data_IF_876326094157
#
_entry.id   IF_876326094157
#
_cell.length_a   1.000
_cell.length_b   1.000
_cell.length_c   1.000
_cell.angle_alpha   90.00
_cell.angle_beta   90.00
_cell.angle_gamma   90.00
#
_symmetry.space_group_name_H-M   'P 1'
#
loop_
_entity.id
_entity.type
_entity.pdbx_description
1 polymer ?
#
# COMPACT_ATOMS: atom_id res chain seq x y z
N UNK A 1 -9.45 -10.48 27.33
CA UNK A 1 -8.76 -11.39 26.35
C UNK A 1 -10.43 -12.15 26.40
N UNK A 2 -10.91 -12.54 24.99
CA UNK A 2 -12.01 -13.26 24.51
C UNK A 2 -11.91 -15.12 24.10
N UNK A 3 -12.21 -15.83 24.17
CA UNK A 3 -11.36 -16.60 23.86
C UNK A 3 -10.72 -16.76 22.27
N UNK A 4 -9.95 -17.57 22.46
CA UNK A 4 -9.44 -17.99 21.25
C UNK A 4 -9.68 -19.19 19.97
N UNK A 5 -9.61 -19.20 18.77
CA UNK A 5 -10.19 -19.78 17.74
C UNK A 5 -9.09 -19.92 16.88
N UNK A 6 -9.08 -21.14 15.86
CA UNK A 6 -7.77 -21.31 14.87
C UNK A 6 -8.79 -20.90 13.81
N UNK A 7 -8.04 -20.39 13.16
CA UNK A 7 -8.13 -19.63 11.38
C UNK A 7 -7.67 -20.79 10.41
N UNK A 8 -7.70 -21.71 10.06
CA UNK A 8 -7.08 -22.27 8.93
C UNK A 8 -7.12 -21.60 7.35
N UNK A 9 -6.41 -21.47 6.60
CA UNK A 9 -6.11 -20.83 5.40
C UNK A 9 -5.69 -21.80 4.25
N UNK A 10 -7.21 -21.96 3.64
CA UNK A 10 -6.91 -22.60 1.93
C UNK A 10 -5.93 -21.67 0.83
N UNK A 11 -5.64 -22.31 -0.06
CA UNK A 11 -5.16 -23.83 -0.75
C UNK A 11 -3.92 -23.73 0.30
N UNK A 12 -3.36 -22.69 0.89
CA UNK A 12 -2.10 -22.72 1.60
C UNK A 12 -1.43 -23.39 2.73
N UNK A 13 -2.65 -24.07 3.34
CA UNK A 13 -2.33 -25.01 4.83
C UNK A 13 -1.55 -23.92 6.09
N UNK A 14 -2.25 -22.51 6.08
CA UNK A 14 -1.52 -22.25 7.15
C UNK A 14 -2.82 -22.19 8.13
N UNK A 15 -1.93 -21.88 9.71
CA UNK A 15 -3.51 -22.04 10.75
C UNK A 15 -2.93 -20.46 11.66
N UNK A 16 -3.52 -19.73 12.03
CA UNK A 16 -3.27 -18.88 13.17
C UNK A 16 -4.16 -18.51 13.65
N UNK A 17 -3.89 -18.47 15.42
CA UNK A 17 -5.06 -18.27 16.83
C UNK A 17 -5.61 -16.90 16.30
N UNK A 18 -6.78 -16.28 16.49
CA UNK A 18 -7.52 -15.47 16.46
C UNK A 18 -8.36 -15.08 17.78
N UNK A 19 -7.43 -14.17 18.55
CA UNK A 19 -9.01 -13.52 19.68
C UNK A 19 -10.20 -13.02 19.06
N UNK A 20 -11.61 -13.55 19.91
CA UNK A 20 -12.28 -12.46 19.59
C UNK A 20 -12.38 -11.02 19.40
N UNK A 21 -11.51 -10.32 20.23
CA UNK A 21 -11.26 -9.07 20.04
C UNK A 21 -10.03 -8.35 19.13
N UNK A 22 -10.38 -8.78 18.05
CA UNK A 22 -9.58 -9.02 17.07
C UNK A 22 -10.00 -9.34 15.23
N UNK A 23 -9.52 -8.48 14.47
CA UNK A 23 -9.86 -9.19 13.32
C UNK A 23 -8.95 -10.24 12.79
N UNK A 24 -9.10 -11.22 11.71
CA UNK A 24 -8.54 -12.37 11.20
C UNK A 24 -7.57 -11.69 10.84
N UNK A 25 -7.40 -10.70 10.01
CA UNK A 25 -6.29 -9.94 9.50
C UNK A 25 -4.75 -9.68 10.29
N UNK A 26 -5.62 -8.93 11.22
CA UNK A 26 -4.78 -8.37 12.30
C UNK A 26 -4.21 -9.84 13.10
N UNK A 27 -4.69 -10.70 13.39
CA UNK A 27 -4.08 -11.90 14.12
C UNK A 27 -2.81 -12.45 13.16
N UNK A 28 -3.34 -12.37 11.77
CA UNK A 28 -2.56 -12.82 10.86
C UNK A 28 -1.18 -12.12 10.75
N UNK A 29 -1.17 -10.83 11.10
CA UNK A 29 -0.68 -9.74 10.30
C UNK A 29 0.35 -10.17 12.00
N UNK A 30 0.16 -10.18 13.55
CA UNK A 30 0.75 -10.29 14.33
C UNK A 30 1.70 -11.37 14.73
N UNK A 31 1.41 -12.90 13.86
CA UNK A 31 1.77 -13.94 13.91
C UNK A 31 2.59 -14.07 12.23
N UNK A 32 2.78 -12.55 11.73
CA UNK A 32 3.93 -12.71 10.67
C UNK A 32 3.07 -13.72 9.02
N UNK A 33 2.03 -14.26 9.30
CA UNK A 33 1.59 -14.35 8.07
C UNK A 33 0.28 -13.34 7.29
N UNK A 34 0.85 -12.88 6.14
CA UNK A 34 0.69 -11.88 5.31
C UNK A 34 -0.02 -11.89 3.85
N UNK A 35 -1.61 -11.38 4.87
CA UNK A 35 -3.04 -11.90 4.26
C UNK A 35 -2.97 -10.82 2.96
N UNK A 36 -2.97 -10.45 1.71
CA UNK A 36 -3.04 -9.61 0.98
C UNK A 36 -4.52 -8.58 1.47
N UNK A 37 -3.98 -7.23 1.51
CA UNK A 37 -5.07 -6.08 1.95
C UNK A 37 -4.28 -5.22 1.31
N UNK A 38 -5.49 -4.05 1.28
CA UNK A 38 -4.62 -2.74 1.14
C UNK A 38 -5.31 -1.76 2.42
N UNK A 39 -6.35 -1.32 2.11
CA UNK A 39 -6.98 -0.56 3.21
C UNK A 39 -6.97 -0.87 4.67
N UNK A 40 -7.79 -1.65 4.65
CA UNK A 40 -8.03 -2.31 6.44
C UNK A 40 -9.34 -2.36 6.69
N UNK A 41 -10.31 -1.06 5.84
CA UNK A 41 -11.52 -0.19 6.37
C UNK A 41 -12.80 -1.32 5.44
N UNK A 42 -12.07 -2.08 4.59
CA UNK A 42 -13.42 -2.77 4.22
C UNK A 42 -14.34 -1.86 2.97
N UNK A 43 -12.90 -1.45 2.65
CA UNK A 43 -13.03 -0.21 1.04
C UNK A 43 -12.58 -1.24 0.16
N UNK A 44 -11.43 -1.27 0.15
CA UNK A 44 -10.69 -1.79 -1.51
C UNK A 44 -11.23 -3.12 -1.42
N UNK A 45 -11.86 -4.47 -0.83
CA UNK A 45 -11.90 -5.75 -1.67
C UNK A 45 -10.63 -7.03 -1.36
N UNK A 46 -9.59 -5.94 -1.14
CA UNK A 46 -8.14 -6.95 -1.49
C UNK A 46 -8.25 -7.97 -1.08
N UNK A 47 -8.76 -7.88 0.90
CA UNK A 47 -8.82 -8.96 1.50
C UNK A 47 -9.97 -10.41 1.65
N UNK A 48 -10.61 -10.21 0.55
CA UNK A 48 -12.23 -10.78 0.55
C UNK A 48 -11.43 -12.43 -0.31
N UNK A 49 -12.22 -13.39 0.60
CA UNK A 49 -11.90 -14.71 1.13
C UNK A 49 -13.55 -15.02 1.16
N UNK A 50 -12.98 -16.76 1.03
CA UNK A 50 -14.48 -17.40 0.84
C UNK A 50 -14.76 -18.21 2.46
N UNK A 51 -15.68 -18.09 3.15
CA UNK A 51 -15.64 -19.11 4.43
C UNK A 51 -16.33 -20.78 4.10
N UNK A 52 -15.06 -21.47 4.04
CA UNK A 52 -15.40 -23.10 3.68
C UNK A 52 -16.11 -23.31 5.21
N UNK A 53 -15.72 -23.44 6.16
CA UNK A 53 -16.35 -24.21 7.42
C UNK A 53 -16.30 -22.95 8.34
N UNK A 54 -17.52 -23.25 9.24
CA UNK A 54 -17.94 -22.54 10.11
C UNK A 54 -19.14 -21.21 10.03
N UNK A 55 -19.44 -21.05 10.86
CA UNK A 55 -20.93 -19.73 10.50
C UNK A 55 -20.87 -18.42 11.40
N UNK A 56 -19.78 -18.80 12.80
CA UNK A 56 -20.09 -17.67 13.68
C UNK A 56 -19.13 -16.97 13.42
N UNK A 57 -19.16 -15.86 12.50
CA UNK A 57 -18.21 -14.88 11.83
C UNK A 57 -18.79 -13.93 11.75
N UNK A 58 -18.65 -12.64 12.74
CA UNK A 58 -19.08 -10.87 12.21
C UNK A 58 -18.05 -10.26 11.61
N UNK A 59 -18.82 -9.44 10.98
CA UNK A 59 -17.79 -8.43 10.65
C UNK A 59 -18.27 -6.47 11.18
N UNK A 60 -17.08 -5.94 11.15
CA UNK A 60 -17.44 -4.87 11.74
C UNK A 60 -18.03 -4.07 10.29
N UNK A 61 -18.26 -3.01 10.59
CA UNK A 61 -18.21 -1.60 9.02
C UNK A 61 -17.80 -1.82 8.10
N UNK A 62 -18.43 -2.47 6.67
CA UNK A 62 -17.32 -2.20 5.81
C UNK A 62 -18.28 -1.80 4.49
N UNK A 63 -18.03 -1.42 3.56
CA UNK A 63 -18.39 -0.59 2.36
C UNK A 63 -19.33 -1.73 1.31
N UNK A 64 -20.99 -1.95 0.88
CA UNK A 64 -21.20 -2.94 0.09
C UNK A 64 -20.36 -2.77 -1.57
N UNK A 65 -19.82 -1.98 -2.06
CA UNK A 65 -18.80 -1.70 -3.14
C UNK A 65 -17.87 -2.61 -2.89
N UNK A 66 -17.14 -3.15 -1.63
CA UNK A 66 -16.18 -4.19 -1.89
C UNK A 66 -16.55 -5.63 -0.96
N UNK A 67 -17.99 -5.39 -0.21
CA UNK A 67 -18.54 -7.02 -0.21
C UNK A 67 -20.10 -6.68 -0.50
N UNK A 68 -20.49 -6.93 -1.38
CA UNK A 68 -22.30 -6.87 -1.76
C UNK A 68 -22.58 -7.72 -0.98
N UNK A 69 -23.92 -7.39 -0.46
CA UNK A 69 -24.69 -8.14 -0.07
C UNK A 69 -25.06 -9.60 -0.55
N UNK A 70 -25.16 -10.23 -1.43
CA UNK A 70 -24.88 -11.67 -2.85
C UNK A 70 -23.88 -12.42 -2.33
N UNK A 71 -22.46 -11.53 -2.27
CA UNK A 71 -21.66 -12.03 -2.18
C UNK A 71 -21.13 -12.73 -0.79
N UNK A 72 -21.63 -11.70 0.14
CA UNK A 72 -22.16 -12.23 1.50
C UNK A 72 -22.55 -13.26 1.97
N UNK A 73 -23.40 -13.66 1.05
CA UNK A 73 -25.16 -13.95 1.51
C UNK A 73 -24.28 -15.72 0.99
N UNK A 74 -23.47 -15.87 -0.27
CA UNK A 74 -22.88 -16.87 -0.75
C UNK A 74 -21.77 -17.26 0.32
N UNK A 75 -21.36 -16.48 1.16
CA UNK A 75 -19.87 -17.12 2.32
C UNK A 75 -19.31 -16.13 2.07
N UNK A 76 -18.74 -15.16 1.27
CA UNK A 76 -17.57 -14.25 1.09
C UNK A 76 -17.94 -13.24 2.66
N UNK A 77 -16.21 -13.17 2.92
CA UNK A 77 -15.94 -12.52 3.94
C UNK A 77 -14.97 -11.29 3.62
N UNK A 78 -14.61 -10.42 4.57
CA UNK A 78 -13.53 -9.39 4.30
C UNK A 78 -12.69 -9.36 5.18
N UNK A 79 -11.41 -10.41 5.40
CA UNK A 79 -10.43 -10.63 6.41
C UNK A 79 -9.88 -9.49 7.12
N UNK A 80 -10.35 -8.11 6.82
CA UNK A 80 -10.18 -6.85 7.75
C UNK A 80 -10.57 -6.76 8.72
N UNK A 81 -12.14 -7.27 8.17
CA UNK A 81 -13.01 -6.79 9.84
C UNK A 81 -13.93 -8.07 9.92
N UNK A 82 -13.32 -9.28 9.95
CA UNK A 82 -13.86 -10.20 9.98
C UNK A 82 -13.24 -10.68 11.27
N UNK A 83 -14.09 -11.03 12.36
CA UNK A 83 -13.98 -11.86 13.88
C UNK A 83 -14.52 -12.79 13.65
N UNK A 84 -13.60 -13.99 14.50
CA UNK A 84 -13.70 -15.31 14.63
C UNK A 84 -14.37 -15.81 15.95
N UNK A 85 -15.73 -16.33 16.08
CA UNK A 85 -16.10 -16.74 17.36
C UNK A 85 -16.42 -18.52 17.24
N UNK A 86 -15.61 -19.30 16.11
CA UNK A 86 -15.23 -20.54 16.68
C UNK A 86 -14.50 -20.55 15.44
N UNK A 87 -13.52 -21.93 15.45
CA UNK A 87 -12.70 -22.25 14.67
C UNK A 87 -13.21 -22.19 13.18
N UNK A 88 -12.57 -21.51 12.19
CA UNK A 88 -12.62 -21.34 10.77
C UNK A 88 -11.82 -21.67 9.29
N UNK A 89 -12.56 -22.82 8.49
CA UNK A 89 -11.41 -22.94 7.27
C UNK A 89 -12.23 -21.49 6.26
N UNK A 90 -11.31 -20.90 5.78
CA UNK A 90 -11.00 -20.09 4.70
C UNK A 90 -10.49 -20.64 3.58
N UNK A 91 -10.99 -20.46 2.69
CA UNK A 91 -10.58 -20.20 0.93
C UNK A 91 -9.86 -18.63 0.70
N UNK A 92 -8.73 -18.85 0.50
CA UNK A 92 -8.25 -17.40 -0.04
C UNK A 92 -8.26 -16.69 -1.51
N UNK A 93 -8.63 -16.23 -2.07
CA UNK A 93 -9.43 -15.65 -2.89
C UNK A 93 -8.21 -15.21 -3.76
N UNK A 94 -7.37 -14.18 -3.33
CA UNK A 94 -5.84 -13.77 -3.09
C UNK A 94 -4.99 -13.83 -2.08
N UNK A 95 -3.93 -14.89 -2.69
CA UNK A 95 -2.82 -14.72 -2.32
C UNK A 95 -1.37 -15.35 -2.73
N UNK A 96 -0.54 -14.47 -1.97
CA UNK A 96 0.81 -14.49 -2.63
C UNK A 96 2.04 -15.82 -2.18
N UNK A 97 1.99 -16.72 -2.50
CA UNK A 97 2.87 -17.89 -2.24
C UNK A 97 4.48 -17.42 -1.20
N UNK A 98 4.77 -16.43 -1.90
CA UNK A 98 6.15 -16.10 -1.94
C UNK A 98 6.25 -15.11 -0.49
N UNK A 99 5.17 -14.69 -0.16
CA UNK A 99 5.12 -13.71 0.61
C UNK A 99 4.53 -13.92 2.09
N UNK A 100 3.25 -14.59 1.71
CA UNK A 100 2.71 -15.27 2.96
C UNK A 100 3.00 -15.96 4.15
N UNK A 101 4.26 -16.56 3.97
CA UNK A 101 5.04 -17.10 4.69
C UNK A 101 6.21 -16.60 5.25
N UNK A 102 6.63 -15.33 4.35
CA UNK A 102 7.90 -14.64 4.81
C UNK A 102 7.76 -13.14 5.22
N UNK A 103 6.32 -13.18 5.96
CA UNK A 103 6.19 -11.78 7.09
C UNK A 103 6.80 -12.02 8.11
N UNK A 104 7.08 -10.31 8.25
CA UNK A 104 7.15 -9.92 9.47
C UNK A 104 6.19 -9.91 10.00
N UNK A 105 6.52 -9.89 11.29
CA UNK A 105 5.48 -9.94 12.21
C UNK A 105 4.84 -8.65 12.56
N UNK A 106 4.39 -8.23 13.18
CA UNK A 106 3.54 -6.77 13.62
C UNK A 106 4.35 -6.33 15.00
N UNK A 107 5.10 -4.87 14.95
CA UNK A 107 5.67 -4.79 15.97
C UNK A 107 4.80 -3.10 16.22
N UNK A 108 4.35 -3.32 17.80
CA UNK A 108 3.95 -1.85 18.71
C UNK A 108 5.70 -1.00 18.47
N UNK A 109 5.44 0.45 18.39
CA UNK A 109 6.65 1.21 18.55
C UNK A 109 6.21 2.51 19.07
N UNK A 110 6.98 2.91 19.40
CA UNK A 110 7.22 5.09 19.53
C UNK A 110 8.09 5.60 18.46
N UNK A 111 7.90 6.43 17.70
CA UNK A 111 8.66 6.99 16.82
C UNK A 111 8.84 8.42 17.49
N UNK A 112 10.20 9.26 17.05
CA UNK A 112 10.27 10.69 17.26
C UNK A 112 10.18 11.01 15.66
N UNK A 113 9.42 12.59 15.37
CA UNK A 113 9.72 13.77 14.22
C UNK A 113 11.03 14.20 14.49
N UNK A 114 11.61 13.34 13.20
CA UNK A 114 13.05 14.45 12.86
C UNK A 114 13.09 15.49 11.89
N UNK A 115 12.14 15.01 10.78
CA UNK A 115 11.73 16.54 10.21
C UNK A 115 10.29 16.37 9.53
N UNK A 116 9.71 17.46 9.39
CA UNK A 116 8.56 17.92 8.15
C UNK A 116 8.79 19.02 7.00
N UNK A 117 8.67 18.28 5.71
CA UNK A 117 9.19 19.08 4.91
C UNK A 117 8.16 19.29 3.96
N UNK A 118 8.03 20.25 3.34
CA UNK A 118 7.28 20.55 1.96
C UNK A 118 8.02 19.56 0.67
N UNK A 119 6.93 18.97 -0.11
CA UNK A 119 7.34 17.67 -0.96
C UNK A 119 6.48 18.76 -2.53
N UNK A 120 5.18 18.97 -2.28
CA UNK A 120 4.52 19.49 -3.10
C UNK A 120 3.73 20.82 -2.41
N UNK A 121 2.77 21.60 -3.24
CA UNK A 121 1.79 22.56 -2.31
C UNK A 121 1.15 21.55 -1.39
N UNK A 122 0.75 20.66 -1.74
CA UNK A 122 -0.13 19.50 -0.50
C UNK A 122 0.59 18.53 0.09
N UNK A 123 2.07 17.92 -0.50
CA UNK A 123 2.44 16.86 -0.02
C UNK A 123 3.83 17.22 1.34
N UNK A 124 3.79 16.26 2.05
CA UNK A 124 4.87 16.96 3.23
C UNK A 124 5.73 15.24 3.02
N UNK A 125 7.36 15.14 3.12
CA UNK A 125 8.09 14.35 3.43
C UNK A 125 8.23 14.62 5.07
N UNK A 126 7.77 13.13 5.39
CA UNK A 126 7.93 12.94 7.01
C UNK A 126 8.89 12.16 7.50
N UNK A 127 10.25 12.53 8.34
CA UNK A 127 10.99 11.61 8.67
C UNK A 127 11.02 11.46 9.52
N UNK A 128 10.91 10.33 10.32
CA UNK A 128 10.78 9.81 12.05
C UNK A 128 12.05 8.65 12.43
N UNK A 129 12.13 8.73 13.51
CA UNK A 129 12.88 7.89 13.86
C UNK A 129 12.68 7.00 15.17
N UNK A 130 12.72 5.43 15.09
CA UNK A 130 12.28 5.01 16.02
C UNK A 130 13.25 5.06 17.36
N UNK A 131 12.26 5.03 18.14
CA UNK A 131 12.53 5.08 19.49
C UNK A 131 12.79 4.23 20.27
N UNK A 132 11.65 3.14 20.44
CA UNK A 132 11.31 1.87 20.44
C UNK A 132 10.50 0.87 19.83
N UNK A 133 10.61 -0.09 20.03
CA UNK A 133 11.97 -1.40 20.58
C UNK A 133 13.00 -0.64 19.20
N UNK A 134 14.44 -1.63 19.88
CA UNK A 134 15.52 -1.08 18.98
C UNK A 134 15.40 -2.00 18.09
N UNK A 135 14.47 -2.61 17.06
CA UNK A 135 14.31 -2.28 15.87
C UNK A 135 12.86 -2.65 15.15
N UNK A 136 12.52 -1.63 14.04
CA UNK A 136 11.24 -2.42 13.41
C UNK A 136 11.62 -2.77 12.23
N UNK A 137 11.83 -3.87 11.74
CA UNK A 137 11.89 -4.52 10.21
C UNK A 137 10.94 -4.28 9.23
N UNK A 138 10.96 -4.10 7.88
CA UNK A 138 10.36 -3.99 7.02
C UNK A 138 11.01 -4.20 5.12
N UNK A 139 10.09 -4.47 4.80
CA UNK A 139 10.51 -4.84 2.74
C UNK A 139 9.82 -3.59 2.36
N UNK A 140 10.55 -2.67 1.74
CA UNK A 140 10.14 -2.19 0.64
C UNK A 140 8.84 -1.96 0.31
N UNK A 141 7.80 -1.02 0.72
CA UNK A 141 6.87 -0.62 -0.29
C UNK A 141 5.91 -1.12 0.82
N UNK A 142 6.17 -1.80 1.91
CA UNK A 142 5.25 -1.78 3.25
C UNK A 142 4.86 -0.56 3.76
N UNK A 143 3.86 -0.19 4.61
CA UNK A 143 3.35 0.72 5.41
C UNK A 143 2.93 0.53 6.74
N UNK A 144 3.18 1.94 7.63
CA UNK A 144 2.99 2.11 9.19
C UNK A 144 2.22 2.80 9.57
N UNK A 145 1.66 2.11 10.43
CA UNK A 145 0.35 2.51 11.30
C UNK A 145 0.73 3.99 11.99
N UNK A 146 0.26 5.28 11.76
CA UNK A 146 0.39 6.03 12.97
C UNK A 146 -0.79 6.12 13.98
N UNK A 147 -1.47 6.38 14.77
CA UNK A 147 -2.08 6.38 16.04
C UNK A 147 -2.38 7.96 15.75
N UNK A 148 -3.57 8.46 15.24
CA UNK A 148 -3.89 9.89 15.72
C UNK A 148 -3.54 10.34 17.12
N UNK A 149 -3.05 11.30 17.31
CA UNK A 149 -3.40 11.91 18.90
C UNK A 149 -4.45 12.26 19.10
N UNK A 150 -4.60 11.91 20.82
CA UNK A 150 -6.02 11.72 21.58
C UNK A 150 -7.02 11.07 20.71
N UNK A 151 -6.81 9.84 19.67
CA UNK A 151 -7.97 8.94 20.08
C UNK A 151 -7.34 7.78 19.58
N UNK A 152 -8.23 6.94 19.27
CA UNK A 152 -8.37 5.58 19.08
C UNK A 152 -8.11 5.14 17.46
N UNK A 153 -8.18 6.04 16.29
CA UNK A 153 -7.88 6.19 14.90
C UNK A 153 -6.23 6.00 15.00
N UNK A 154 -6.45 5.16 13.82
CA UNK A 154 -5.14 4.84 12.99
C UNK A 154 -4.93 5.32 11.69
N UNK A 155 -3.75 6.08 10.89
CA UNK A 155 -3.76 5.95 9.81
C UNK A 155 -2.21 5.32 9.33
N UNK A 156 -2.46 5.11 7.76
CA UNK A 156 -1.77 4.14 7.28
C UNK A 156 -0.88 5.15 6.32
N UNK A 157 0.54 4.68 6.11
CA UNK A 157 1.75 5.41 5.46
C UNK A 157 2.63 4.52 5.17
N UNK A 158 2.69 4.58 3.59
CA UNK A 158 3.73 3.60 3.03
C UNK A 158 5.07 4.26 3.18
N UNK A 159 6.18 3.21 3.62
CA UNK A 159 7.76 3.89 3.58
C UNK A 159 8.09 3.98 2.22
N UNK A 160 8.47 5.37 2.29
CA UNK A 160 9.42 5.41 1.11
C UNK A 160 10.90 5.30 1.06
N UNK A 161 11.35 4.65 2.10
CA UNK A 161 12.74 4.11 2.42
C UNK A 161 13.10 2.46 2.29
N UNK A 162 14.64 2.24 2.33
CA UNK A 162 14.60 1.20 2.43
C UNK A 162 14.87 0.95 3.76
N UNK A 163 15.06 -0.41 4.55
CA UNK A 163 15.41 -0.17 5.88
C UNK A 163 16.96 0.06 6.89
N UNK A 164 16.81 1.25 7.36
CA UNK A 164 18.16 2.24 7.70
C UNK A 164 19.12 1.37 8.96
N UNK A 165 19.77 1.56 9.26
CA UNK A 165 20.87 1.29 10.61
C UNK A 165 20.35 1.93 11.25
N UNK A 166 20.07 3.29 10.97
CA UNK A 166 19.73 4.96 12.23
C UNK A 166 18.11 4.57 12.66
N UNK A 167 17.28 3.63 12.42
CA UNK A 167 16.13 3.63 12.59
C UNK A 167 14.87 4.75 11.48
N UNK A 168 15.32 4.79 10.96
CA UNK A 168 14.60 6.28 10.14
C UNK A 168 13.64 5.55 9.04
N UNK A 169 12.57 5.69 9.35
CA UNK A 169 11.53 6.09 8.32
C UNK A 169 10.85 7.30 7.49
N UNK A 170 10.70 7.19 6.31
CA UNK A 170 10.43 8.45 5.30
C UNK A 170 9.28 8.13 5.15
N UNK A 171 8.31 9.30 4.81
CA UNK A 171 6.84 8.66 4.42
C UNK A 171 6.71 10.07 3.47
N UNK A 172 5.69 10.01 2.43
CA UNK A 172 5.29 11.16 1.63
C UNK A 172 3.65 10.91 1.29
N UNK A 173 3.57 11.99 2.38
CA UNK A 173 2.18 12.55 2.83
C UNK A 173 1.38 13.21 2.24
N UNK A 174 0.18 13.01 1.40
CA UNK A 174 -0.72 13.90 0.81
C UNK A 174 -1.56 14.82 1.80
N UNK A 175 -1.08 16.17 2.16
CA UNK A 175 -2.26 16.80 3.71
C UNK A 175 -3.34 17.20 2.84
N UNK A 176 -4.54 16.57 3.71
CA UNK A 176 -6.02 16.65 3.30
C UNK A 176 -6.57 18.06 4.85
N UNK A 177 -6.97 19.40 4.32
CA UNK A 177 -7.16 20.50 5.22
C UNK A 177 -8.13 19.46 6.35
N UNK A 178 -9.00 18.99 5.98
CA UNK A 178 -9.92 17.76 6.65
C UNK A 178 -9.58 16.38 7.82
N UNK A 179 -7.83 16.76 7.31
CA UNK A 179 -7.59 15.11 7.67
C UNK A 179 -7.23 15.07 9.21
N UNK A 180 -7.39 13.48 9.70
CA UNK A 180 -7.17 13.51 11.27
C UNK A 180 -5.57 13.76 11.48
N UNK A 181 -4.66 12.86 10.71
CA UNK A 181 -3.66 13.19 10.73
C UNK A 181 -2.55 13.80 9.85
N UNK A 182 -3.08 13.91 8.75
CA UNK A 182 -2.50 15.03 7.92
C UNK A 182 -2.84 16.31 7.94
N UNK A 183 -4.22 16.47 8.53
CA UNK A 183 -3.79 18.51 9.06
C UNK A 183 -2.59 18.17 10.40
N UNK A 184 -2.34 17.40 11.46
CA UNK A 184 -1.62 17.82 12.21
C UNK A 184 -0.40 17.61 11.37
N UNK A 185 -0.05 17.63 10.21
CA UNK A 185 1.16 17.60 9.46
C UNK A 185 1.84 19.22 9.21
N UNK A 186 0.09 20.19 8.98
CA UNK A 186 0.35 21.39 8.67
C UNK A 186 0.17 22.05 9.42
N UNK A 187 -0.19 21.95 10.52
CA UNK A 187 -0.69 22.86 11.95
C UNK A 187 -0.01 22.63 13.30
N UNK A 188 0.09 21.28 13.52
CA UNK A 188 0.56 20.96 14.94
C UNK A 188 1.35 20.03 15.47
N UNK A 189 1.82 19.05 14.23
CA UNK A 189 2.71 17.75 14.61
C UNK A 189 4.61 19.09 14.59
N UNK A 190 5.12 19.03 15.24
CA UNK A 190 6.71 19.26 15.06
C UNK A 190 7.56 18.68 15.35
N UNK A 191 8.98 18.58 14.56
CA UNK A 191 10.06 17.82 15.38
C UNK A 191 10.51 17.25 16.74
N UNK A 192 10.23 16.79 17.41
CA UNK A 192 10.69 16.24 18.78
C UNK A 192 9.47 15.66 18.65
N UNK A 193 8.24 15.57 18.47
CA UNK A 193 6.97 15.11 19.15
C UNK A 193 6.97 13.56 18.72
N UNK A 194 6.61 12.66 19.91
CA UNK A 194 6.14 11.42 19.81
C UNK A 194 5.45 10.88 19.56
N UNK A 195 5.51 9.78 18.41
CA UNK A 195 4.05 8.84 17.77
C UNK A 195 3.96 7.42 18.42
N UNK A 196 2.87 6.89 18.28
CA UNK A 196 2.61 5.65 18.73
C UNK A 196 2.50 4.74 16.77
N UNK A 197 3.01 3.80 16.74
CA UNK A 197 3.16 3.26 15.53
C UNK A 197 2.97 1.61 15.46
N UNK A 198 2.55 1.00 14.99
CA UNK A 198 2.19 -0.20 14.24
C UNK A 198 2.91 -0.66 12.87
N UNK A 199 3.63 -1.54 12.53
CA UNK A 199 4.45 -2.09 11.80
C UNK A 199 5.32 -3.21 11.77
N UNK A 200 5.15 -3.91 10.31
CA UNK A 200 4.94 -3.46 9.19
C UNK A 200 3.38 -3.72 8.85
N UNK A 201 2.98 -3.12 7.64
CA UNK A 201 1.96 -3.92 7.37
C UNK A 201 1.97 -4.05 5.56
N UNK A 202 1.30 -4.33 4.98
CA UNK A 202 1.40 -4.26 3.89
C UNK A 202 1.93 -5.64 2.79
N UNK A 203 1.82 -5.99 1.50
CA UNK A 203 2.12 -6.77 0.53
C UNK A 203 2.83 -6.82 -0.85
N UNK A 204 2.97 -5.17 -0.73
CA UNK A 204 3.07 -4.46 -1.67
C UNK A 204 4.59 -4.37 -2.10
N UNK A 205 5.22 -5.42 -1.99
CA UNK A 205 6.82 -5.50 -2.16
C UNK A 205 7.24 -6.28 -3.06
N UNK A 206 9.08 -6.11 -3.97
CA UNK A 206 9.35 -6.95 -4.94
C UNK A 206 8.88 -8.01 -5.05
N UNK A 207 8.71 -8.93 -5.65
CA UNK A 207 9.04 -10.33 -5.48
C UNK A 207 10.18 -10.47 -6.21
N UNK A 208 10.90 -11.71 -5.26
CA UNK A 208 12.27 -11.22 -5.30
C UNK A 208 12.85 -12.66 -6.37
N UNK A 209 12.10 -13.66 -5.97
CA UNK A 209 11.90 -14.81 -6.72
C UNK A 209 11.84 -14.52 -8.26
N UNK A 210 11.38 -13.46 -8.80
CA UNK A 210 11.15 -12.97 -10.35
C UNK A 210 12.34 -12.46 -10.60
N UNK A 211 12.43 -12.67 -12.17
CA UNK A 211 13.25 -12.09 -12.77
C UNK A 211 12.63 -11.79 -14.34
N UNK A 212 11.18 -11.34 -14.16
CA UNK A 212 10.46 -10.17 -15.18
C UNK A 212 10.60 -8.86 -15.19
N UNK A 213 10.83 -8.38 -16.43
CA UNK A 213 10.18 -6.87 -16.60
C UNK A 213 9.44 -6.23 -15.81
N UNK A 214 9.69 -4.92 -14.95
CA UNK A 214 8.56 -4.68 -14.10
C UNK A 214 8.12 -3.46 -14.96
N UNK A 215 6.60 -3.22 -14.31
CA UNK A 215 6.04 -2.01 -15.24
C UNK A 215 5.54 -1.18 -13.81
N UNK A 216 5.74 -0.11 -13.62
CA UNK A 216 5.29 0.80 -12.28
C UNK A 216 4.32 1.91 -12.98
N UNK A 217 3.14 1.73 -11.85
CA UNK A 217 2.15 2.79 -12.77
C UNK A 217 1.97 3.42 -10.80
N UNK A 218 2.35 4.66 -10.77
CA UNK A 218 2.18 5.72 -9.71
C UNK A 218 1.31 7.06 -9.77
N UNK A 219 0.60 7.54 -8.88
CA UNK A 219 -0.08 8.47 -8.73
C UNK A 219 0.29 9.34 -7.31
N UNK A 220 0.44 10.81 -7.13
CA UNK A 220 -0.26 11.51 -6.07
C UNK A 220 1.47 10.76 -4.97
N UNK A 221 0.53 10.37 -3.61
CA UNK A 221 1.29 10.00 -2.41
C UNK A 221 2.08 8.42 -2.84
N UNK A 222 1.16 7.87 -4.09
CA UNK A 222 1.62 6.65 -4.41
C UNK A 222 3.69 6.39 -5.09
N UNK A 223 3.73 7.51 -4.62
CA UNK A 223 5.43 8.13 -5.33
C UNK A 223 5.45 6.91 -4.11
N UNK A 224 5.64 7.28 -2.62
CA UNK A 224 6.16 6.83 -1.98
C UNK A 224 6.61 5.07 -1.75
N UNK A 225 5.63 4.47 -1.72
CA UNK A 225 6.17 3.13 -1.83
C UNK A 225 7.14 2.73 -3.21
N UNK A 226 6.94 3.20 -4.47
CA UNK A 226 7.19 3.06 -5.62
C UNK A 226 8.80 3.72 -5.04
N UNK A 227 8.91 4.88 -4.30
CA UNK A 227 10.53 5.46 -4.15
C UNK A 227 11.11 3.96 -3.27
N UNK A 228 10.83 3.45 -2.56
CA UNK A 228 11.24 2.13 -1.98
C UNK A 228 11.62 1.23 -2.27
N UNK A 229 11.42 0.72 -3.37
CA UNK A 229 11.39 -0.15 -3.97
C UNK A 229 12.20 0.20 -5.35
N UNK A 230 12.16 1.34 -5.96
CA UNK A 230 13.54 1.69 -6.38
C UNK A 230 14.94 2.12 -5.44
N UNK A 231 14.57 2.32 -4.38
CA UNK A 231 15.73 2.61 -3.98
C UNK A 231 16.81 1.28 -3.56
N UNK A 232 15.61 0.08 -3.08
CA UNK A 232 15.70 -0.90 -2.93
C UNK A 232 16.46 -1.76 -4.49
N UNK A 233 16.28 -1.57 -5.21
CA UNK A 233 16.37 -2.18 -6.41
C UNK A 233 18.22 -1.55 -6.76
N UNK A 234 18.22 -0.26 -6.72
CA UNK A 234 19.59 0.37 -6.76
C UNK A 234 20.34 0.15 -6.05
N UNK A 235 20.38 -0.03 -4.48
CA UNK A 235 20.75 -0.61 -3.34
C UNK A 235 21.52 -2.09 -3.23
N UNK A 236 20.44 -2.61 -4.42
CA UNK A 236 20.76 -4.23 -4.36
C UNK A 236 21.07 -4.60 -6.28
N UNK A 237 22.03 -3.74 -6.53
CA UNK A 237 21.63 -3.63 -8.17
C UNK A 237 21.06 -5.13 -8.62
N UNK A 238 19.54 -4.72 -8.49
CA UNK A 238 18.63 -5.29 -9.28
C UNK A 238 18.76 -4.58 -10.72
N UNK A 239 19.22 -5.62 -11.79
CA UNK A 239 18.95 -5.57 -13.25
C UNK A 239 18.14 -5.29 -14.09
N UNK A 240 16.22 -6.45 -13.74
CA UNK A 240 15.47 -5.73 -14.02
C UNK A 240 14.96 -4.49 -14.69
N UNK A 241 14.35 -4.46 -15.75
CA UNK A 241 13.97 -3.28 -16.67
C UNK A 241 12.48 -2.82 -16.05
N UNK A 242 12.76 -1.54 -15.83
CA UNK A 242 11.52 -0.97 -14.99
C UNK A 242 11.30 0.28 -16.10
N UNK A 243 9.60 0.40 -16.24
CA UNK A 243 9.10 1.25 -17.27
C UNK A 243 7.93 1.84 -15.95
N UNK A 244 8.29 3.07 -15.51
CA UNK A 244 7.73 3.64 -14.06
C UNK A 244 7.16 5.19 -14.60
N UNK A 245 5.64 4.46 -14.87
CA UNK A 245 4.73 5.87 -15.44
C UNK A 245 3.92 6.35 -14.19
N UNK A 246 3.82 7.90 -13.77
CA UNK A 246 3.68 8.72 -12.81
C UNK A 246 2.95 9.91 -13.26
N UNK A 247 1.66 9.74 -13.02
CA UNK A 247 1.01 10.33 -13.24
C UNK A 247 0.12 11.78 -12.17
N UNK A 248 0.48 12.90 -12.40
CA UNK A 248 -0.12 13.76 -11.75
C UNK A 248 -1.11 15.12 -12.77
N UNK A 249 -1.23 16.03 -12.04
CA UNK A 249 -2.40 17.03 -12.23
C UNK A 249 -1.28 17.81 -13.03
N UNK A 250 -0.26 18.67 -12.27
CA UNK A 250 -0.07 19.67 -12.99
C UNK A 250 1.41 19.73 -12.70
N UNK A 251 2.36 20.30 -13.63
CA UNK A 251 3.86 20.07 -13.27
C UNK A 251 4.20 20.81 -11.28
N UNK A 252 3.40 21.16 -10.80
CA UNK A 252 3.91 21.21 -9.05
C UNK A 252 3.35 20.43 -8.41
N UNK A 253 2.51 19.27 -8.91
CA UNK A 253 2.28 18.30 -8.63
C UNK A 253 3.17 16.95 -8.52
N UNK A 254 4.42 17.40 -9.71
CA UNK A 254 5.53 16.15 -9.74
C UNK A 254 6.17 16.35 -8.29
N UNK A 255 6.94 15.15 -8.28
CA UNK A 255 7.58 15.60 -6.61
C UNK A 255 8.81 14.26 -7.17
N UNK A 256 10.12 14.65 -6.56
CA UNK A 256 11.36 13.89 -6.38
C UNK A 256 12.07 13.50 -7.62
N UNK A 257 11.63 14.23 -8.68
CA UNK A 257 12.36 14.20 -10.22
C UNK A 257 13.63 13.95 -9.96
N UNK A 258 14.61 15.65 -9.30
CA UNK A 258 15.90 15.10 -9.28
C UNK A 258 16.50 13.37 -8.96
N UNK A 259 15.57 13.08 -7.99
CA UNK A 259 16.25 11.74 -7.29
C UNK A 259 16.11 10.58 -8.07
N UNK A 260 14.80 10.47 -8.87
CA UNK A 260 14.47 9.67 -9.81
C UNK A 260 15.16 9.48 -11.32
N UNK A 261 15.69 10.93 -11.58
CA UNK A 261 16.93 11.03 -12.31
C UNK A 261 18.15 10.38 -12.15
N UNK A 262 18.47 10.70 -10.60
CA UNK A 262 20.02 9.62 -10.07
C UNK A 262 19.49 8.64 -9.74
N UNK A 263 18.63 7.99 -9.69
CA UNK A 263 17.99 6.00 -9.67
C UNK A 263 18.30 5.94 -11.25
N UNK A 264 18.14 6.86 -12.17
CA UNK A 264 17.83 6.16 -13.66
C UNK A 264 19.96 5.87 -13.87
N UNK A 265 20.47 6.67 -13.07
CA UNK A 265 21.81 6.59 -13.63
C UNK A 265 22.72 5.40 -12.32
N UNK A 266 21.68 4.68 -11.36
CA UNK A 266 21.87 3.83 -10.80
C UNK A 266 21.71 2.24 -11.13
N UNK A 267 20.41 2.59 -12.13
CA UNK A 267 19.40 1.66 -12.65
C UNK A 267 19.08 1.79 -14.37
N UNK A 268 20.39 1.19 -14.56
CA UNK A 268 20.34 1.82 -16.04
C UNK A 268 19.00 1.31 -17.58
N UNK A 269 18.07 0.38 -16.26
CA UNK A 269 17.30 -0.25 -17.09
C UNK A 269 15.66 0.42 -16.64
N UNK A 270 15.64 1.83 -15.96
CA UNK A 270 15.03 2.22 -15.32
C UNK A 270 14.23 3.65 -16.00
N UNK A 271 13.51 3.38 -17.07
CA UNK A 271 12.85 4.52 -17.95
C UNK A 271 11.77 5.16 -16.96
N UNK A 272 11.60 5.82 -16.39
CA UNK A 272 10.72 7.21 -16.11
C UNK A 272 10.21 8.30 -17.26
N UNK A 273 8.39 8.24 -16.99
CA UNK A 273 7.22 8.42 -17.73
C UNK A 273 6.54 8.92 -16.94
N UNK A 274 6.93 10.81 -16.94
CA UNK A 274 5.38 11.90 -16.01
C UNK A 274 4.71 11.92 -16.36
N UNK A 275 3.79 12.14 -16.53
CA UNK A 275 2.54 12.55 -17.02
C UNK A 275 1.68 13.58 -16.52
N UNK A 276 0.78 14.50 -17.14
CA UNK A 276 0.49 15.75 -16.28
C UNK A 276 -1.26 15.37 -17.81
N UNK A 277 -2.06 15.47 -16.51
CA UNK A 277 -3.49 15.16 -17.38
C UNK A 277 -3.76 16.80 -17.50
N UNK A 278 -3.36 17.84 -16.78
CA UNK A 278 -3.57 18.98 -16.63
C UNK A 278 -2.88 20.03 -16.41
N UNK A 279 -1.58 20.11 -17.81
CA UNK A 279 -0.63 20.98 -18.17
C UNK A 279 -1.38 22.48 -18.01
N UNK A 280 -0.65 23.59 -17.16
CA UNK A 280 -1.08 24.88 -17.48
C UNK A 280 -0.11 24.92 -18.67
N UNK A 281 -0.43 26.16 -19.56
CA UNK A 281 0.31 26.56 -20.27
C UNK A 281 1.48 27.14 -20.38
N UNK A 282 1.68 27.74 -19.55
CA UNK A 282 2.75 28.40 -18.46
C UNK A 282 4.27 27.38 -18.34
N UNK A 283 3.86 26.09 -17.81
CA UNK A 283 4.35 24.97 -17.49
C UNK A 283 5.67 25.01 -18.81
N UNK A 284 5.77 24.74 -19.71
CA UNK A 284 6.30 24.64 -20.99
C UNK A 284 6.86 23.30 -20.64
N UNK A 285 5.68 22.40 -20.40
CA UNK A 285 5.70 21.30 -20.58
C UNK A 285 6.08 20.56 -21.85
N UNK A 286 7.02 19.41 -21.53
CA UNK A 286 7.26 18.88 -22.63
C UNK A 286 7.20 17.03 -22.83
N UNK A 287 6.71 17.15 -21.50
CA UNK A 287 6.85 15.54 -21.47
C UNK A 287 5.13 15.20 -22.12
N UNK A 288 4.31 13.79 -21.11
CA UNK A 288 3.40 13.35 -21.69
C UNK A 288 2.39 13.97 -21.05
N UNK A 289 1.23 14.14 -22.08
CA UNK A 289 -0.41 14.42 -21.52
C UNK A 289 -1.05 13.50 -21.08
N UNK A 290 -2.40 13.66 -20.23
CA UNK A 290 -3.03 12.92 -20.41
C UNK A 290 -3.46 12.27 -19.36
N UNK A 291 -4.39 11.00 -18.87
CA UNK A 291 -4.32 10.39 -17.68
C UNK A 291 -3.05 9.24 -18.32
N UNK A 292 -2.66 9.17 -17.04
CA UNK A 292 -1.67 8.20 -16.83
C UNK A 292 -1.52 6.58 -17.60
N UNK A 293 -2.95 6.12 -17.29
CA UNK A 293 -3.63 4.97 -17.86
C UNK A 293 -3.12 5.29 -19.77
N UNK A 294 -3.43 6.26 -20.18
CA UNK A 294 -3.50 6.46 -21.51
C UNK A 294 -2.32 6.93 -22.13
N UNK A 295 -1.27 7.12 -21.53
CA UNK A 295 0.15 7.19 -21.37
C UNK A 295 1.10 5.78 -21.48
N UNK A 296 0.61 5.09 -20.65
CA UNK A 296 1.07 3.95 -20.27
C UNK A 296 0.06 3.08 -21.57
N UNK A 297 -0.80 3.05 -22.21
CA UNK A 297 -1.39 2.22 -23.41
C UNK A 297 -0.34 2.80 -24.48
N UNK A 298 -0.18 3.91 -24.51
CA UNK A 298 0.87 4.31 -25.87
C UNK A 298 2.19 3.81 -25.63
N UNK A 299 2.27 3.61 -24.64
CA UNK A 299 4.12 3.43 -24.87
C UNK A 299 4.08 1.82 -24.10
N UNK A 300 3.77 0.99 -24.01
CA UNK A 300 3.47 -0.46 -24.21
C UNK A 300 2.06 -1.26 -24.67
N UNK A 301 2.82 -1.80 -25.59
CA UNK A 301 2.04 -3.13 -26.30
C UNK A 301 1.76 -4.22 -26.09
N UNK A 302 2.63 -5.27 -25.27
CA UNK A 302 2.64 -6.63 -24.88
C UNK A 302 2.97 -6.29 -23.38
N UNK A 303 2.16 -7.00 -22.33
CA UNK A 303 2.77 -7.00 -20.90
C UNK A 303 2.73 -8.38 -20.53
N UNK A 304 2.63 -9.22 -21.52
CA UNK A 304 2.76 -10.65 -21.21
C UNK A 304 3.80 -10.98 -20.08
N UNK A 305 3.95 -11.69 -19.14
CA UNK A 305 4.95 -12.01 -18.34
C UNK A 305 5.69 -10.76 -17.83
N UNK A 306 5.59 -9.83 -17.89
CA UNK A 306 5.77 -8.54 -17.21
C UNK A 306 5.24 -8.15 -15.59
N UNK A 307 5.55 -8.39 -14.58
CA UNK A 307 5.15 -7.65 -13.09
C UNK A 307 4.58 -6.45 -13.20
N UNK A 308 3.85 -6.01 -13.04
CA UNK A 308 3.14 -4.74 -12.85
C UNK A 308 2.99 -4.40 -10.98
N UNK A 309 3.38 -3.26 -10.59
CA UNK A 309 2.81 -2.26 -9.61
C UNK A 309 2.15 -1.21 -9.86
N UNK A 310 1.61 -0.99 -8.84
CA UNK A 310 0.23 0.17 -9.42
C UNK A 310 0.19 0.65 -7.75
N UNK A 311 0.76 1.97 -7.42
CA UNK A 311 -0.21 2.55 -5.90
C UNK A 311 -0.62 4.05 -6.46
N UNK A 312 -1.44 3.98 -5.65
CA UNK A 312 -2.20 5.54 -5.63
C UNK A 312 -3.44 5.53 -5.72
N UNK A 313 -4.22 6.83 -5.88
CA UNK A 313 -5.78 6.53 -5.70
C UNK A 313 -6.61 5.51 -6.25
N UNK A 314 -8.06 5.00 -5.20
CA UNK A 314 -8.42 3.71 -5.70
C UNK A 314 -8.95 3.93 -7.51
N UNK A 315 -9.48 5.22 -7.84
CA UNK A 315 -9.87 5.15 -9.76
C UNK A 315 -8.66 5.40 -10.76
N UNK A 316 -7.61 5.76 -10.43
CA UNK A 316 -6.59 5.79 -10.95
C UNK A 316 -5.87 3.85 -10.80
N UNK A 317 -5.96 3.29 -9.77
CA UNK A 317 -5.68 1.97 -9.68
C UNK A 317 -6.23 0.99 -10.81
N UNK A 318 -7.78 1.25 -10.29
CA UNK A 318 -8.58 0.65 -11.21
C UNK A 318 -8.78 0.47 -12.46
N UNK A 319 -8.15 2.25 -12.66
CA UNK A 319 -8.09 2.11 -14.54
C UNK A 319 -6.97 1.44 -14.93
N UNK A 320 -5.74 1.34 -14.13
CA UNK A 320 -4.59 0.92 -15.04
C UNK A 320 -4.47 -0.74 -14.66
N UNK A 321 -5.17 -0.91 -13.68
CA UNK A 321 -5.43 -2.68 -13.61
C UNK A 321 -5.94 -3.06 -15.27
N UNK A 322 -7.58 -2.48 -15.60
CA UNK A 322 -8.04 -2.57 -16.39
C UNK A 322 -6.84 -2.53 -18.13
N UNK A 323 -6.41 -1.54 -17.92
CA UNK A 323 -5.58 -1.27 -19.26
C UNK A 323 -4.27 -2.17 -18.88
N UNK A 324 -3.61 -3.03 -17.97
CA UNK A 324 -2.61 -3.83 -17.65
C UNK A 324 -3.43 -5.05 -18.27
N UNK A 325 -4.34 -5.85 -17.91
CA UNK A 325 -5.34 -7.17 -17.91
C UNK A 325 -5.44 -6.93 -20.08
N UNK A 326 -5.90 -5.86 -20.44
CA UNK A 326 -5.74 -5.61 -21.71
C UNK A 326 -4.79 -5.73 -22.39
N UNK A 327 -3.85 -5.19 -22.03
CA UNK A 327 -2.15 -5.42 -22.75
C UNK A 327 -1.79 -6.67 -22.28
N UNK A 328 -2.54 -8.14 -21.61
CA UNK A 328 -1.93 -9.00 -21.72
C UNK A 328 -1.06 -9.46 -20.34
N UNK A 329 -1.58 -8.42 -19.61
CA UNK A 329 -0.39 -8.72 -18.00
C UNK A 329 -1.73 -9.73 -16.93
N UNK A 330 -1.40 -10.66 -17.23
CA UNK A 330 -1.78 -12.03 -16.11
C UNK A 330 -2.14 -11.32 -14.50
N UNK A 331 -3.48 -11.19 -13.67
CA UNK A 331 -3.71 -11.15 -12.80
C UNK A 331 -2.79 -11.49 -11.37
N UNK A 332 -2.23 -12.49 -11.27
CA UNK A 332 -1.01 -12.82 -10.96
C UNK A 332 0.31 -12.20 -11.01
N UNK A 333 0.52 -11.72 -11.73
CA UNK A 333 1.74 -10.36 -12.33
C UNK A 333 1.15 -9.22 -11.73
N UNK A 334 -0.23 -8.89 -11.34
CA UNK A 334 -0.66 -7.48 -10.91
C UNK A 334 -0.58 -7.04 -9.65
N UNK A 335 0.05 -6.32 -8.88
CA UNK A 335 0.35 -6.00 -7.54
C UNK A 335 -0.35 -4.70 -7.31
N UNK A 336 -1.19 -4.37 -6.45
CA UNK A 336 -1.21 -2.89 -6.21
C UNK A 336 -1.79 -2.81 -4.80
N UNK A 337 -1.50 -0.93 -4.34
CA UNK A 337 -1.96 -0.85 -3.45
C UNK A 337 -2.74 0.39 -3.43
N UNK A 338 -4.00 0.62 -2.82
CA UNK A 338 -5.23 1.57 -2.99
C UNK A 338 -5.02 2.53 -1.79
N UNK A 339 -4.77 3.85 -2.12
CA UNK A 339 -4.76 4.86 -1.45
C UNK A 339 -6.23 5.70 -0.75
N UNK A 340 -7.04 4.74 0.32
CA UNK A 340 -8.05 5.02 0.34
C UNK A 340 -8.61 6.03 1.14
N UNK A 341 -9.25 7.11 1.19
CA UNK A 341 -9.32 8.83 2.06
C UNK A 341 -10.69 7.33 3.53
N UNK A 342 -10.14 8.26 4.92
CA UNK A 342 -10.77 7.84 5.92
C UNK A 342 -12.18 9.03 5.44
N UNK A 343 -13.37 8.39 4.68
CA UNK A 343 -14.54 9.39 4.94
C UNK A 343 -15.80 8.31 4.86
N UNK A 344 -17.05 8.68 5.55
CA UNK A 344 -18.31 8.18 5.61
C UNK A 344 -18.32 7.06 4.37
N UNK A 345 -18.56 5.71 4.61
CA UNK A 345 -19.11 5.09 3.15
C UNK A 345 -19.82 5.39 2.39
N UNK A 346 -21.13 6.37 2.75
CA UNK A 346 -22.37 7.44 2.50
C UNK A 346 -22.19 8.35 1.88
N UNK A 347 -21.06 9.14 1.42
CA UNK A 347 -20.51 10.48 1.16
C UNK A 347 -20.25 10.39 -0.28
N UNK A 348 -19.72 8.99 -0.55
CA UNK A 348 -19.03 8.49 -2.15
C UNK A 348 -20.34 8.05 -3.11
N UNK A 349 -21.76 8.59 -2.75
CA UNK A 349 -22.44 8.37 -3.77
C UNK A 349 -22.40 9.09 -4.90
#
# INVERSE_FOLDING_TARGET
MGEKHVVRFEPVGIEIEVDEDQTILRAAAEQGVQLMHGCKEGQCAACKSFVLEGEDIELDRYSTFALPDFEREEGQTLLCRAHAYEDLTIELLNYDEEIIRGGLPLRRGTVEVVAIEAVTHDMRHLVVKLVEPEEIKFFPGQYMDFQVPDTDETRSFSMANTPSRDGRFEFVIKVYPDGLFSGLLSTRLQVGDRLAVEAPFGTFTLRESRTSDLVFVGGGAGMAPMLGLLRSMAERGVERRVSFYYGARAARDLCFEKELVGLQEQLPGLTYVPALSEPSADDDWQGEIGLITDVLARHESDLAGKDAYICGPPPMVDAAIAVLTGLGCGDQHIFYDKFTTTGDPEDQS
#
